data_IF_470267101799
#
_entry.id   IF_470267101799
#
_cell.length_a   1.000
_cell.length_b   1.000
_cell.length_c   1.000
_cell.angle_alpha   90.00
_cell.angle_beta   90.00
_cell.angle_gamma   90.00
#
_symmetry.space_group_name_H-M   'P 1'
#
loop_
_entity.id
_entity.type
_entity.pdbx_description
1 polymer ?
#
# COMPACT_ATOMS: atom_id res chain seq x y z
N UNK A 1 21.99 -2.82 -15.02
CA UNK A 1 21.60 -1.46 -15.86
C UNK A 1 19.69 -2.04 -16.17
N UNK A 2 19.38 -3.18 -15.53
CA UNK A 2 17.82 -3.81 -15.74
C UNK A 2 16.80 -3.51 -14.51
N UNK A 3 15.92 -3.38 -14.78
CA UNK A 3 15.09 -3.53 -13.40
C UNK A 3 15.39 -4.87 -12.76
N UNK A 4 14.80 -4.76 -11.35
CA UNK A 4 14.52 -5.68 -10.62
C UNK A 4 13.67 -5.79 -9.74
N UNK A 5 13.03 -7.14 -9.62
CA UNK A 5 11.95 -7.54 -8.56
C UNK A 5 12.39 -8.78 -7.24
N UNK A 6 12.38 -8.31 -6.25
CA UNK A 6 13.07 -9.29 -5.47
C UNK A 6 11.80 -9.75 -4.80
N UNK A 7 11.21 -10.81 -4.89
CA UNK A 7 10.27 -11.88 -4.49
C UNK A 7 10.81 -12.44 -3.11
N UNK A 8 10.72 -11.72 -1.62
CA UNK A 8 11.42 -11.86 -0.65
C UNK A 8 10.28 -12.51 0.72
N UNK A 9 10.26 -13.58 1.34
CA UNK A 9 9.19 -14.06 1.92
C UNK A 9 9.58 -13.04 3.15
N UNK A 10 8.78 -13.90 4.39
CA UNK A 10 8.97 -13.22 5.65
C UNK A 10 10.29 -13.31 6.44
N UNK A 11 10.89 -12.26 6.93
CA UNK A 11 12.22 -12.14 7.80
C UNK A 11 12.99 -12.28 7.02
N UNK A 12 13.41 -12.39 5.69
CA UNK A 12 14.01 -12.79 4.61
C UNK A 12 15.29 -11.70 4.51
N UNK A 13 15.18 -10.74 5.11
CA UNK A 13 16.13 -9.59 5.16
C UNK A 13 15.68 -8.61 3.96
N UNK A 14 14.77 -8.39 3.21
CA UNK A 14 14.63 -7.32 2.72
C UNK A 14 14.86 -6.00 2.70
N UNK A 15 14.42 -5.49 3.67
CA UNK A 15 14.99 -4.05 3.59
C UNK A 15 16.28 -4.21 4.11
N UNK A 16 17.21 -4.70 4.80
CA UNK A 16 18.53 -4.72 4.50
C UNK A 16 19.51 -4.92 3.10
N UNK A 17 18.79 -5.69 2.37
CA UNK A 17 19.00 -6.11 0.96
C UNK A 17 18.79 -4.55 -0.15
N UNK A 18 17.95 -3.97 0.39
CA UNK A 18 17.65 -2.95 -0.28
C UNK A 18 18.69 -1.25 0.03
N UNK A 19 18.80 -1.51 1.48
CA UNK A 19 19.78 -0.45 2.20
C UNK A 19 21.51 -0.73 1.50
N UNK A 20 21.81 -2.07 1.42
CA UNK A 20 22.80 -2.38 0.81
C UNK A 20 23.04 -2.60 -0.60
N UNK A 21 21.79 -2.59 -1.36
CA UNK A 21 21.59 -2.36 -2.67
C UNK A 21 21.72 -1.02 -3.03
N UNK A 22 21.36 -0.11 -2.17
CA UNK A 22 21.45 1.70 -2.12
C UNK A 22 22.97 2.42 -1.96
N UNK A 23 23.78 1.49 -1.08
CA UNK A 23 25.14 1.80 -0.85
C UNK A 23 26.11 1.55 -1.69
N UNK A 24 25.96 0.59 -3.00
CA UNK A 24 26.46 0.54 -4.25
C UNK A 24 26.20 1.10 -5.49
N UNK A 25 24.55 2.60 -5.49
CA UNK A 25 24.24 2.98 -6.49
C UNK A 25 25.90 3.69 -6.85
N UNK A 26 26.48 4.40 -6.40
CA UNK A 26 27.19 5.45 -6.06
C UNK A 26 26.66 7.27 -6.43
N UNK A 27 27.02 7.96 -7.33
CA UNK A 27 26.76 9.04 -7.10
C UNK A 27 25.35 9.24 -8.13
N UNK A 28 24.20 8.42 -8.11
CA UNK A 28 23.12 8.33 -8.97
C UNK A 28 21.85 8.99 -7.88
N UNK A 29 21.01 9.70 -8.70
CA UNK A 29 20.12 10.24 -7.73
C UNK A 29 18.92 9.02 -7.67
N UNK A 30 18.83 8.77 -6.75
CA UNK A 30 18.06 7.63 -5.79
C UNK A 30 16.65 8.31 -4.88
N UNK A 31 16.00 7.27 -4.49
CA UNK A 31 14.84 7.92 -3.59
C UNK A 31 14.27 6.21 -3.48
N UNK A 32 13.80 6.01 -2.17
CA UNK A 32 13.06 5.05 -2.11
C UNK A 32 11.47 5.40 -1.56
N UNK A 33 10.81 4.83 -1.96
CA UNK A 33 9.20 4.77 -1.32
C UNK A 33 8.74 3.76 -0.44
N UNK A 34 8.61 4.58 0.75
CA UNK A 34 7.88 3.49 1.80
C UNK A 34 6.84 3.45 1.34
N UNK A 35 6.19 2.74 2.22
CA UNK A 35 4.58 2.38 2.33
C UNK A 35 4.11 3.22 3.80
N UNK A 36 4.77 3.57 4.45
CA UNK A 36 4.38 4.42 5.39
C UNK A 36 5.34 5.60 6.68
N UNK A 37 5.49 6.23 7.22
CA UNK A 37 6.07 7.53 7.90
C UNK A 37 7.23 6.78 8.89
N UNK A 38 6.34 5.80 9.58
CA UNK A 38 7.71 4.68 10.25
C UNK A 38 8.46 4.41 9.95
N UNK A 39 8.40 3.58 8.56
CA UNK A 39 8.94 3.00 7.92
C UNK A 39 10.36 4.02 6.69
N UNK A 40 9.57 5.01 6.47
CA UNK A 40 10.47 6.08 5.83
C UNK A 40 11.34 6.73 6.54
N UNK A 41 11.21 7.06 8.29
CA UNK A 41 12.26 7.47 8.86
C UNK A 41 13.08 6.28 9.35
N UNK A 42 12.97 5.44 9.84
CA UNK A 42 13.70 4.42 10.03
C UNK A 42 14.69 3.96 9.14
N UNK A 43 14.22 4.33 7.87
CA UNK A 43 15.27 4.23 6.29
C UNK A 43 15.93 5.43 6.22
N UNK A 44 15.07 6.20 6.46
CA UNK A 44 16.16 7.74 6.25
C UNK A 44 17.54 7.35 6.95
N UNK A 45 17.37 6.93 8.40
CA UNK A 45 18.65 6.85 9.41
C UNK A 45 19.26 5.78 8.84
N UNK A 46 19.70 4.56 7.68
CA UNK A 46 20.12 3.50 7.52
C UNK A 46 20.44 3.85 5.95
N UNK A 47 20.05 4.72 5.60
CA UNK A 47 20.26 4.96 3.85
C UNK A 47 21.50 6.03 3.75
N UNK A 48 22.21 5.11 2.46
CA UNK A 48 23.30 6.68 2.52
C UNK A 48 22.94 8.34 1.55
N UNK A 49 23.93 8.73 2.12
CA UNK A 49 23.85 10.48 1.62
C UNK A 49 23.29 10.49 0.56
N UNK A 50 22.17 11.28 0.38
CA UNK A 50 21.73 11.81 -1.05
C UNK A 50 20.69 10.75 -1.69
N UNK A 51 20.02 9.40 -0.45
CA UNK A 51 19.47 8.82 -1.00
C UNK A 51 18.18 9.15 -0.46
N UNK A 52 16.79 9.81 -0.69
CA UNK A 52 16.09 10.37 -0.22
C UNK A 52 14.79 9.38 0.20
N UNK A 53 14.18 9.06 1.54
CA UNK A 53 13.22 8.14 1.84
C UNK A 53 12.03 8.92 2.27
N UNK A 54 10.84 8.19 1.47
CA UNK A 54 9.88 9.17 1.46
C UNK A 54 8.69 8.51 1.28
N UNK A 55 7.36 8.80 1.81
CA UNK A 55 6.00 8.03 1.57
C UNK A 55 5.49 8.44 -0.41
N UNK A 56 4.69 7.87 -0.28
CA UNK A 56 3.72 7.94 -1.53
C UNK A 56 3.03 9.27 -1.38
N UNK A 57 2.69 9.63 -0.25
CA UNK A 57 1.94 10.53 -0.23
C UNK A 57 2.69 12.23 -0.17
N UNK A 58 4.21 11.68 0.65
CA UNK A 58 5.27 12.70 0.44
C UNK A 58 5.48 13.08 -0.89
N UNK A 59 5.55 12.09 -2.11
CA UNK A 59 5.77 12.18 -3.29
C UNK A 59 4.76 12.86 -3.88
N UNK A 60 3.76 12.78 -3.80
CA UNK A 60 2.25 13.32 -4.27
C UNK A 60 1.92 15.08 -4.21
N UNK A 61 2.51 14.95 -2.83
CA UNK A 61 2.43 16.38 -2.39
C UNK A 61 3.67 17.11 -3.12
N UNK A 62 4.69 16.44 -3.37
CA UNK A 62 5.81 17.02 -3.46
C UNK A 62 5.51 17.84 -5.03
N UNK A 63 4.75 16.88 -6.08
CA UNK A 63 4.59 17.17 -6.94
C UNK A 63 3.39 18.29 -7.58
N UNK A 64 1.96 18.39 -6.49
CA UNK A 64 1.46 19.17 -6.08
C UNK A 64 2.37 20.39 -5.69
N UNK A 65 3.15 20.99 -5.16
CA UNK A 65 3.85 21.92 -5.06
C UNK A 65 4.64 22.83 -6.15
N UNK A 66 5.38 21.42 -6.83
CA UNK A 66 6.30 21.76 -7.93
C UNK A 66 5.66 22.50 -8.80
N UNK A 67 4.13 22.01 -9.04
CA UNK A 67 2.93 22.34 -9.78
C UNK A 67 2.69 23.66 -9.36
N UNK A 68 2.68 24.89 -8.18
CA UNK A 68 2.54 25.76 -7.99
C UNK A 68 1.43 25.90 -7.27
N UNK A 69 0.68 24.73 -7.03
CA UNK A 69 -0.66 24.77 -6.27
C UNK A 69 -0.66 24.88 -5.09
N UNK A 70 -0.98 25.87 -4.39
CA UNK A 70 -1.03 26.12 -2.76
C UNK A 70 -2.50 25.19 -2.68
N UNK A 71 -2.32 24.51 -1.32
CA UNK A 71 -3.09 23.63 -0.83
C UNK A 71 -3.16 23.56 0.68
N UNK A 72 -4.29 22.85 1.41
CA UNK A 72 -4.06 22.41 2.64
C UNK A 72 -4.53 20.80 3.00
N UNK A 73 -4.07 20.83 3.52
CA UNK A 73 -4.71 19.32 3.95
C UNK A 73 -5.88 18.94 5.07
N UNK A 74 -7.08 18.40 4.23
CA UNK A 74 -8.17 18.48 5.25
C UNK A 74 -8.82 17.03 4.55
N UNK A 75 -8.84 15.98 5.62
CA UNK A 75 -9.41 14.73 5.16
C UNK A 75 -10.82 14.36 5.49
N UNK A 76 -11.86 15.81 5.28
CA UNK A 76 -13.46 15.49 5.65
C UNK A 76 -13.80 16.43 4.06
N UNK A 77 -12.50 17.02 3.35
CA UNK A 77 -12.82 17.43 2.10
C UNK A 77 -13.69 16.48 1.50
N UNK A 78 -13.55 14.86 1.05
CA UNK A 78 -14.25 14.14 0.18
C UNK A 78 -15.86 14.27 1.03
N UNK A 79 -16.09 13.76 2.19
CA UNK A 79 -17.14 13.73 3.25
C UNK A 79 -17.64 15.57 3.17
N UNK A 80 -17.06 16.23 2.48
CA UNK A 80 -18.10 17.63 2.86
C UNK A 80 -18.17 17.64 1.38
N UNK A 81 -17.43 17.41 0.15
CA UNK A 81 -18.56 17.36 -1.37
C UNK A 81 -19.02 16.23 -1.71
N UNK A 82 -19.39 14.96 -0.58
CA UNK A 82 -20.72 14.37 -0.63
C UNK A 82 -22.09 14.88 -0.11
N UNK A 83 -21.56 15.39 1.14
CA UNK A 83 -22.98 16.40 1.87
C UNK A 83 -23.54 17.27 1.08
N UNK A 84 -22.61 18.26 0.02
CA UNK A 84 -22.68 19.27 -0.52
C UNK A 84 -23.65 19.13 -1.51
N UNK A 85 -22.89 18.08 -2.10
CA UNK A 85 -24.36 17.41 -3.68
C UNK A 85 -25.09 16.92 -3.24
N UNK A 86 -25.50 16.19 -2.35
CA UNK A 86 -26.35 14.32 -2.12
C UNK A 86 -27.04 14.70 -0.69
N UNK A 87 -26.81 16.02 0.12
CA UNK A 87 -27.27 16.10 0.99
C UNK A 87 -26.40 15.52 2.40
N UNK A 88 -26.81 15.97 3.81
CA UNK A 88 -26.83 15.78 4.96
C UNK A 88 -27.39 14.68 5.61
N UNK A 89 -28.52 14.09 4.61
CA UNK A 89 -28.85 12.97 5.09
C UNK A 89 -28.36 11.42 4.69
N UNK A 90 -27.46 11.85 3.98
CA UNK A 90 -26.85 10.87 3.07
C UNK A 90 -25.77 9.67 3.77
N UNK A 91 -25.68 8.63 3.63
CA UNK A 91 -25.26 7.48 4.08
C UNK A 91 -23.56 7.75 3.84
N UNK A 92 -22.54 8.50 3.65
CA UNK A 92 -21.33 8.97 3.21
C UNK A 92 -20.75 8.26 3.65
N UNK A 93 -20.45 6.94 4.53
CA UNK A 93 -19.29 5.51 4.49
C UNK A 93 -19.14 5.23 3.32
N UNK A 94 -20.40 4.26 2.27
CA UNK A 94 -20.10 3.75 1.50
C UNK A 94 -19.65 4.62 0.15
N UNK A 95 -19.98 5.22 0.07
CA UNK A 95 -19.83 6.10 -1.49
C UNK A 95 -18.09 6.88 -0.90
N UNK A 96 -17.90 7.28 0.28
CA UNK A 96 -16.33 7.40 0.32
C UNK A 96 -15.24 6.45 0.24
N UNK A 97 -15.99 5.20 0.42
CA UNK A 97 -15.29 4.26 -0.21
C UNK A 97 -14.91 4.00 -1.20
N UNK A 98 -16.15 4.08 -1.88
CA UNK A 98 -16.17 3.35 -3.24
C UNK A 98 -15.12 4.56 -3.96
N UNK A 99 -15.29 5.79 -3.91
CA UNK A 99 -14.91 7.01 -4.45
C UNK A 99 -13.04 7.16 -4.19
N UNK A 100 -12.62 6.24 -2.70
CA UNK A 100 -11.23 5.84 -2.77
C UNK A 100 -10.60 4.91 -3.58
N UNK A 101 -11.78 3.92 -4.08
CA UNK A 101 -11.15 3.03 -4.37
C UNK A 101 -11.22 3.11 -5.98
N UNK A 102 -12.18 3.85 -6.63
CA UNK A 102 -11.88 4.84 -7.62
C UNK A 102 -10.48 5.18 -7.91
N UNK A 103 -10.26 5.96 -7.09
CA UNK A 103 -9.53 7.38 -7.00
C UNK A 103 -8.19 6.59 -7.07
N UNK A 104 -7.78 4.81 -6.47
CA UNK A 104 -6.76 4.32 -6.21
C UNK A 104 -6.61 3.44 -7.42
N UNK A 105 -7.83 3.04 -8.36
CA UNK A 105 -7.75 1.75 -9.34
C UNK A 105 -8.00 2.84 -10.39
N UNK A 106 -7.26 4.00 -11.16
CA UNK A 106 -7.30 4.76 -11.33
C UNK A 106 -9.08 4.81 -12.12
N UNK A 107 -10.04 4.44 -12.40
CA UNK A 107 -11.41 4.06 -13.13
C UNK A 107 -11.47 5.54 -13.17
N UNK A 108 -11.84 5.72 -14.50
CA UNK A 108 -13.02 7.27 -15.23
C UNK A 108 -14.12 7.13 -14.23
N UNK A 109 -14.82 8.30 -13.88
CA UNK A 109 -16.26 8.11 -12.97
C UNK A 109 -17.05 7.82 -14.10
N UNK A 110 -17.18 7.64 -15.52
CA UNK A 110 -17.79 7.58 -16.26
C UNK A 110 -17.66 5.69 -16.58
N UNK A 111 -17.00 5.06 -16.28
CA UNK A 111 -17.22 3.88 -16.10
C UNK A 111 -17.86 2.67 -15.18
N UNK A 112 -19.16 2.87 -15.50
CA UNK A 112 -19.77 2.05 -14.85
C UNK A 112 -20.04 0.51 -14.71
N UNK A 113 -19.35 -0.01 -15.56
CA UNK A 113 -18.71 -1.50 -15.67
C UNK A 113 -17.97 -1.76 -14.56
N UNK A 114 -16.77 -0.84 -14.56
CA UNK A 114 -15.39 -0.79 -13.77
C UNK A 114 -16.11 -0.37 -12.37
N UNK A 115 -16.57 0.54 -11.64
CA UNK A 115 -17.45 1.46 -10.93
C UNK A 115 -17.80 -0.45 -10.25
N UNK A 116 -18.89 -0.86 -10.31
CA UNK A 116 -19.86 -1.97 -10.48
C UNK A 116 -18.89 -3.25 -10.05
N UNK A 117 -17.67 -3.57 -10.69
CA UNK A 117 -16.88 -4.72 -10.30
C UNK A 117 -15.70 -3.94 -9.01
N UNK A 118 -15.43 -2.61 -8.82
CA UNK A 118 -15.25 -2.29 -6.92
C UNK A 118 -16.01 -2.33 -6.71
N UNK A 119 -17.75 -2.46 -6.55
CA UNK A 119 -18.47 -2.65 -5.13
C UNK A 119 -18.83 -4.14 -5.18
N UNK A 120 -18.79 -5.00 -6.33
CA UNK A 120 -18.66 -6.46 -5.94
C UNK A 120 -17.19 -6.87 -5.20
N UNK A 121 -16.31 -6.35 -6.08
CA UNK A 121 -14.82 -7.11 -5.02
C UNK A 121 -14.71 -6.84 -4.20
N UNK A 122 -14.93 -5.24 -3.26
CA UNK A 122 -14.83 -4.97 -2.01
C UNK A 122 -16.18 -5.05 -1.29
N UNK A 123 -17.04 -5.35 -1.25
CA UNK A 123 -18.45 -6.00 -0.99
C UNK A 123 -18.87 -4.69 -0.43
N UNK A 124 -18.81 -3.54 -1.06
CA UNK A 124 -19.68 -2.38 -0.74
C UNK A 124 -21.09 -2.17 -0.54
N UNK A 125 -21.75 -2.08 0.75
CA UNK A 125 -22.89 -1.98 0.90
C UNK A 125 -23.65 -1.04 0.67
N UNK A 126 -24.80 -0.54 0.42
CA UNK A 126 -25.46 0.47 0.20
C UNK A 126 -26.71 -0.27 1.02
N UNK A 127 -27.39 1.03 1.49
CA UNK A 127 -28.80 0.51 2.33
C UNK A 127 -30.20 0.26 1.57
N UNK A 128 -30.07 0.79 0.18
CA UNK A 128 -30.50 0.36 -1.30
C UNK A 128 -30.28 0.37 -2.63
N UNK A 129 -31.07 -0.30 -2.93
CA UNK A 129 -30.70 -0.11 -5.13
C UNK A 129 -30.41 1.24 -5.13
N UNK A 130 -31.64 1.86 -4.94
CA UNK A 130 -31.38 3.07 -4.88
C UNK A 130 -30.35 3.95 -4.97
N UNK A 131 -29.94 3.86 -3.41
CA UNK A 131 -28.94 4.71 -2.84
C UNK A 131 -27.70 4.34 -3.97
N UNK A 132 -27.26 3.40 -4.14
CA UNK A 132 -26.06 2.33 -4.69
C UNK A 132 -26.31 3.57 -6.14
N UNK A 133 -27.39 3.24 -6.99
CA UNK A 133 -27.45 3.95 -8.11
C UNK A 133 -27.29 5.29 -7.89
N UNK A 134 -27.97 6.29 -7.07
CA UNK A 134 -27.60 7.52 -7.03
C UNK A 134 -26.27 8.21 -6.51
N UNK A 135 -25.45 6.76 -5.57
CA UNK A 135 -24.13 7.01 -5.39
C UNK A 135 -23.25 7.03 -6.95
N UNK A 136 -23.44 5.85 -7.22
CA UNK A 136 -23.20 5.69 -8.82
C UNK A 136 -22.62 6.99 -9.99
N UNK A 137 -23.86 7.29 -10.02
CA UNK A 137 -24.29 8.36 -10.97
C UNK A 137 -23.45 9.60 -10.46
N UNK A 138 -23.40 9.76 -9.29
CA UNK A 138 -22.88 11.06 -8.88
C UNK A 138 -21.35 10.86 -8.68
N UNK A 139 -20.72 10.03 -8.86
CA UNK A 139 -18.95 9.39 -8.82
C UNK A 139 -17.80 10.92 -9.77
N UNK A 140 -19.08 10.67 -11.25
CA UNK A 140 -18.57 11.76 -12.10
C UNK A 140 -18.45 13.19 -11.87
N UNK A 141 -19.17 13.80 -10.95
CA UNK A 141 -19.24 15.16 -10.02
C UNK A 141 -18.09 15.08 -8.86
N UNK A 142 -18.39 14.12 -8.26
CA UNK A 142 -17.89 14.08 -7.32
C UNK A 142 -15.97 14.31 -7.28
N UNK A 143 -15.63 13.06 -8.27
CA UNK A 143 -14.40 13.25 -8.72
C UNK A 143 -13.76 14.71 -9.43
N UNK A 144 -15.19 15.47 -10.07
CA UNK A 144 -14.72 16.75 -11.14
C UNK A 144 -14.39 17.79 -10.02
N UNK A 145 -15.59 17.76 -8.38
CA UNK A 145 -15.10 18.78 -7.58
C UNK A 145 -13.80 18.47 -6.82
N UNK A 146 -13.37 17.33 -6.48
CA UNK A 146 -11.90 17.02 -6.01
C UNK A 146 -10.88 16.74 -7.03
N UNK A 147 -11.07 16.80 -8.40
CA UNK A 147 -9.98 17.74 -8.98
C UNK A 147 -10.31 19.14 -9.38
N UNK A 148 -10.78 20.23 -9.61
CA UNK A 148 -11.18 21.18 -9.06
C UNK A 148 -10.89 22.04 -7.79
N UNK A 149 -11.03 21.61 -6.84
CA UNK A 149 -11.16 22.15 -5.44
C UNK A 149 -9.33 21.63 -5.00
N UNK A 150 -8.58 22.49 -5.53
CA UNK A 150 -7.47 22.29 -5.37
C UNK A 150 -6.59 23.05 -4.17
N UNK A 151 -7.43 24.48 -3.74
CA UNK A 151 -7.03 24.60 -2.38
C UNK A 151 -6.94 23.78 -1.25
N UNK A 152 -7.82 22.86 -1.37
CA UNK A 152 -8.04 21.65 -0.17
C UNK A 152 -7.82 20.15 -1.02
N UNK A 153 -6.77 19.27 -0.30
CA UNK A 153 -6.63 17.80 -0.22
C UNK A 153 -6.96 17.03 0.24
N UNK A 154 -7.06 15.89 0.14
CA UNK A 154 -7.24 14.62 1.24
C UNK A 154 -6.44 13.85 0.87
N UNK A 155 -6.20 12.60 1.15
CA UNK A 155 -5.03 11.83 1.43
C UNK A 155 -4.47 11.15 0.02
N UNK A 156 -6.61 10.59 -0.39
CA UNK A 156 -6.27 9.87 -1.37
C UNK A 156 -6.00 10.80 -2.62
N UNK A 157 -6.51 12.68 -2.68
CA UNK A 157 -5.82 13.26 -3.43
C UNK A 157 -4.33 13.73 -3.43
N UNK A 158 -3.88 13.29 -2.69
CA UNK A 158 -1.89 13.86 -2.68
C UNK A 158 -1.36 12.55 -3.69
N UNK A 159 -2.33 11.63 -4.24
CA UNK A 159 -1.50 10.51 -4.85
C UNK A 159 -2.50 10.33 -6.34
N UNK A 160 -3.67 10.60 -6.24
CA UNK A 160 -4.59 11.01 -7.33
C UNK A 160 -4.78 12.17 -8.58
N UNK A 161 -4.55 13.59 -7.24
CA UNK A 161 -4.43 14.59 -8.30
C UNK A 161 -3.50 15.01 -9.15
N UNK A 162 -2.23 14.83 -8.38
CA UNK A 162 -0.92 14.92 -9.37
C UNK A 162 -0.98 14.07 -10.87
N UNK A 163 -1.63 12.70 -10.74
CA UNK A 163 -1.79 11.70 -11.85
C UNK A 163 -2.42 12.73 -13.04
N UNK A 164 -3.72 12.41 -12.29
CA UNK A 164 -4.71 13.50 -13.24
C UNK A 164 -4.58 14.63 -14.17
N UNK A 165 -3.72 15.34 -12.99
CA UNK A 165 -3.49 16.99 -13.65
C UNK A 165 -2.24 16.86 -14.52
N UNK A 166 -1.57 15.75 -14.58
CA UNK A 166 -0.17 15.70 -15.03
C UNK A 166 0.37 16.81 -14.63
N UNK A 167 0.44 16.46 -13.14
CA UNK A 167 1.54 17.37 -12.73
C UNK A 167 3.13 16.76 -12.45
N UNK A 168 4.25 17.44 -12.64
CA UNK A 168 5.94 17.30 -12.69
C UNK A 168 6.32 16.38 -11.19
N UNK A 169 6.24 15.21 -11.40
CA UNK A 169 7.00 13.97 -10.86
C UNK A 169 8.69 14.53 -10.19
N UNK A 170 8.74 14.37 -9.41
CA UNK A 170 10.45 13.83 -9.18
C UNK A 170 11.26 12.83 -10.01
N UNK A 171 11.82 13.12 -10.99
CA UNK A 171 12.67 11.67 -11.44
C UNK A 171 13.68 11.39 -10.82
N UNK A 172 14.13 9.98 -10.68
CA UNK A 172 14.92 9.16 -10.33
C UNK A 172 15.85 8.38 -11.08
N UNK A 173 17.33 8.27 -10.86
CA UNK A 173 18.20 7.12 -11.85
C UNK A 173 17.75 6.06 -11.51
N UNK A 174 17.73 5.61 -9.75
CA UNK A 174 17.38 4.59 -9.30
C UNK A 174 16.32 4.67 -8.35
N UNK A 175 14.46 3.80 -8.24
CA UNK A 175 13.87 4.04 -7.38
C UNK A 175 13.85 2.52 -6.59
N UNK A 176 13.71 2.61 -5.45
CA UNK A 176 13.61 1.71 -4.65
C UNK A 176 12.01 1.87 -3.94
N UNK A 177 11.66 0.73 -3.94
CA UNK A 177 10.01 0.14 -3.93
C UNK A 177 9.90 -0.76 -2.85
N UNK A 178 9.52 -0.65 -1.57
CA UNK A 178 8.91 -1.84 -0.85
C UNK A 178 7.60 -2.40 -0.49
N UNK A 179 7.75 -3.62 -0.29
CA UNK A 179 6.22 -3.79 -0.21
C UNK A 179 5.56 -3.63 -1.33
N UNK A 180 5.64 -4.60 -2.62
CA UNK A 180 5.26 -3.79 -3.65
C UNK A 180 3.92 -4.90 -4.08
N UNK A 181 3.73 -5.57 -2.94
CA UNK A 181 2.21 -6.61 -2.91
C UNK A 181 1.19 -5.72 -2.51
N UNK A 182 1.53 -4.76 -1.97
CA UNK A 182 0.22 -4.06 -1.06
C UNK A 182 0.01 -1.96 -1.74
N UNK A 183 0.18 -2.49 -3.55
CA UNK A 183 0.14 -1.05 -3.75
C UNK A 183 -1.19 -1.41 -4.92
N UNK A 184 -2.02 -0.20 -5.17
CA UNK A 184 -2.66 0.25 -6.04
C UNK A 184 -2.44 0.55 -7.29
N UNK A 185 -3.37 0.63 -8.50
CA UNK A 185 -3.11 0.95 -9.54
C UNK A 185 -2.38 2.43 -9.45
N UNK A 186 -2.99 3.50 -8.88
CA UNK A 186 -2.26 4.76 -8.63
C UNK A 186 -0.78 5.17 -7.98
N UNK A 187 -0.70 3.98 -7.19
CA UNK A 187 0.90 3.92 -6.86
C UNK A 187 2.01 3.08 -7.97
N UNK A 188 1.05 2.19 -8.72
CA UNK A 188 2.08 2.04 -9.77
C UNK A 188 2.16 2.87 -10.65
N UNK A 189 1.28 3.96 -11.46
CA UNK A 189 1.42 4.84 -12.00
C UNK A 189 2.26 5.66 -11.84
N UNK A 190 2.38 6.23 -10.20
CA UNK A 190 3.44 6.83 -9.47
C UNK A 190 4.72 6.81 -9.58
N UNK A 191 4.94 5.76 -9.61
CA UNK A 191 6.36 4.56 -9.59
C UNK A 191 6.69 4.83 -10.96
N UNK A 192 5.89 5.00 -12.01
CA UNK A 192 6.55 4.82 -13.64
C UNK A 192 6.57 6.18 -14.17
N UNK A 193 5.78 7.36 -13.29
CA UNK A 193 6.40 8.75 -13.12
C UNK A 193 7.57 9.15 -12.67
N UNK A 194 7.72 8.56 -11.79
CA UNK A 194 9.40 8.56 -11.18
C UNK A 194 10.46 8.12 -11.86
N UNK A 195 10.34 6.81 -12.34
CA UNK A 195 11.32 6.14 -12.94
C UNK A 195 11.52 6.23 -14.64
N UNK A 196 10.84 7.79 -15.18
CA UNK A 196 10.98 7.60 -16.33
C UNK A 196 12.58 8.05 -16.80
N UNK A 197 13.20 6.67 -17.86
CA UNK A 197 14.20 6.26 -17.59
C UNK A 197 15.28 6.24 -16.89
N UNK A 198 14.92 5.63 -15.94
CA UNK A 198 15.64 5.31 -14.60
C UNK A 198 15.14 3.82 -14.34
N UNK A 199 16.08 3.32 -13.29
CA UNK A 199 15.92 1.90 -13.14
C UNK A 199 14.88 2.06 -11.70
N UNK A 200 14.06 0.87 -11.86
CA UNK A 200 13.05 0.16 -10.43
C UNK A 200 13.83 -0.72 -9.52
N UNK A 201 13.83 -0.94 -8.49
CA UNK A 201 14.35 -2.33 -7.84
C UNK A 201 12.72 -2.39 -6.58
N UNK A 202 12.44 -3.40 -6.84
CA UNK A 202 11.10 -3.71 -6.14
C UNK A 202 11.13 -4.89 -5.38
N UNK A 203 10.68 -4.57 -4.12
CA UNK A 203 10.96 -5.90 -3.49
C UNK A 203 9.35 -6.01 -2.75
N UNK A 204 8.84 -7.46 -2.87
CA UNK A 204 7.78 -7.88 -1.83
C UNK A 204 7.50 -8.90 -1.77
N UNK A 205 6.53 -9.53 -0.68
CA UNK A 205 5.80 -11.01 -1.19
C UNK A 205 4.74 -10.87 -1.70
N UNK A 206 4.29 -11.56 -2.55
CA UNK A 206 3.03 -12.32 -2.84
C UNK A 206 2.36 -12.74 -1.84
N UNK A 207 2.46 -13.51 -0.70
CA UNK A 207 1.99 -14.10 0.05
C UNK A 207 2.03 -13.70 1.08
N UNK A 208 2.07 -12.25 1.37
CA UNK A 208 1.88 -11.37 2.61
C UNK A 208 0.98 -10.09 1.99
N UNK A 209 0.34 -10.01 1.19
CA UNK A 209 -0.91 -9.51 0.39
C UNK A 209 -1.87 -8.96 1.07
N UNK A 210 -2.27 -7.99 1.99
CA UNK A 210 -3.69 -8.58 3.13
C UNK A 210 -4.01 -6.52 3.07
N UNK A 211 -3.28 -5.71 2.00
CA UNK A 211 -4.45 -4.36 1.77
C UNK A 211 -5.31 -4.65 0.86
N UNK A 212 -5.91 -5.51 0.29
CA UNK A 212 -6.75 -5.39 -0.82
C UNK A 212 -8.13 -4.89 -0.57
N UNK A 213 -8.53 -4.77 1.07
CA UNK A 213 -9.49 -3.93 1.00
C UNK A 213 -9.29 -1.85 1.03
N UNK A 214 -7.93 -2.26 1.05
CA UNK A 214 -7.22 -0.65 -0.06
C UNK A 214 -7.33 -0.60 -1.31
N UNK A 215 -7.65 -1.63 -2.29
CA UNK A 215 -7.55 -1.60 -3.47
C UNK A 215 -5.84 -1.81 -4.08
N UNK A 216 -5.50 -2.60 -3.00
CA UNK A 216 -3.80 -3.00 -3.01
C UNK A 216 -4.58 -4.97 -4.41
N UNK A 217 -3.92 -5.00 -5.38
CA UNK A 217 -4.21 -5.59 -6.51
C UNK A 217 -3.19 -6.88 -5.34
N UNK A 218 -3.81 -8.27 -5.38
CA UNK A 218 -2.75 -9.58 -5.31
C UNK A 218 -2.30 -9.82 -6.18
N UNK A 219 -2.72 -9.48 -7.30
CA UNK A 219 -1.56 -9.65 -8.46
C UNK A 219 -0.51 -8.51 -8.75
N UNK A 220 -0.37 -7.29 -7.78
CA UNK A 220 0.21 -6.50 -7.66
C UNK A 220 1.96 -5.91 -8.36
N UNK A 221 2.56 -7.08 -8.22
CA UNK A 221 3.80 -7.32 -8.48
C UNK A 221 3.66 -7.77 -10.00
N UNK A 222 3.09 -8.61 -10.24
CA UNK A 222 3.07 -9.33 -11.78
C UNK A 222 2.85 -7.94 -12.99
N UNK A 223 1.22 -7.09 -12.34
CA UNK A 223 1.11 -6.10 -12.85
C UNK A 223 2.12 -4.78 -12.77
N UNK A 224 2.95 -4.60 -12.37
CA UNK A 224 4.44 -4.16 -12.06
C UNK A 224 5.59 -4.20 -13.30
N UNK A 225 5.66 -5.78 -13.30
CA UNK A 225 6.22 -6.38 -14.08
C UNK A 225 6.12 -5.85 -15.86
N UNK A 226 4.32 -6.26 -15.64
CA UNK A 226 3.88 -5.98 -17.23
C UNK A 226 4.02 -4.49 -17.45
N UNK A 227 4.05 -3.51 -16.64
CA UNK A 227 4.63 -1.94 -16.74
C UNK A 227 5.61 -1.29 -16.80
N UNK A 228 6.49 -2.55 -16.42
CA UNK A 228 8.20 -2.52 -16.69
C UNK A 228 8.75 -2.49 -17.96
N UNK A 229 7.85 -3.66 -18.39
CA UNK A 229 8.12 -4.40 -19.69
C UNK A 229 8.00 -3.72 -21.28
N UNK A 230 7.40 -2.82 -20.16
CA UNK A 230 6.78 -1.76 -21.29
C UNK A 230 8.08 -0.38 -21.87
N UNK A 231 8.98 -0.49 -21.33
CA UNK A 231 9.77 -0.34 -21.63
C UNK A 231 11.12 -0.82 -21.74
N UNK A 232 12.12 -0.81 -22.44
CA UNK A 232 13.47 -1.17 -23.07
C UNK A 232 14.28 -1.43 -22.04
N UNK A 233 14.11 -2.38 -20.62
CA UNK A 233 15.02 -2.44 -19.83
C UNK A 233 14.35 -4.00 -19.52
N UNK A 234 15.27 -4.95 -19.21
CA UNK A 234 15.08 -6.00 -19.30
C UNK A 234 14.89 -6.40 -17.03
N UNK A 235 13.97 -7.11 -17.00
CA UNK A 235 13.96 -7.21 -15.65
C UNK A 235 14.42 -8.57 -15.16
N UNK A 236 15.40 -8.53 -14.29
CA UNK A 236 16.07 -9.41 -13.29
C UNK A 236 15.18 -9.68 -12.35
N UNK A 237 14.74 -11.27 -11.95
CA UNK A 237 14.07 -11.15 -10.63
C UNK A 237 14.87 -12.61 -9.72
N UNK A 238 14.93 -12.13 -8.78
CA UNK A 238 15.76 -13.11 -7.22
C UNK A 238 14.67 -13.71 -6.11
N UNK A 239 15.44 -14.08 -5.77
CA UNK A 239 13.95 -15.06 -4.68
C UNK A 239 14.83 -14.51 -3.72
N UNK A 240 14.53 -14.21 -2.05
CA UNK A 240 14.40 -14.38 -1.23
C UNK A 240 14.04 -14.94 -0.12
N UNK A 241 14.40 -16.88 -0.24
CA UNK A 241 13.86 -17.60 0.70
C UNK A 241 14.13 -17.80 2.06
N UNK A 242 15.40 -17.70 2.34
CA UNK A 242 15.92 -17.88 3.48
C UNK A 242 15.74 -16.92 4.49
N UNK A 243 14.83 -17.03 5.78
CA UNK A 243 14.48 -16.50 7.29
C UNK A 243 15.18 -16.52 7.95
N UNK A 244 15.84 -15.26 8.34
CA UNK A 244 16.76 -14.96 9.25
C UNK A 244 15.83 -14.48 10.66
N UNK A 245 14.13 -14.28 10.48
CA UNK A 245 13.91 -14.11 11.80
C UNK A 245 12.99 -15.73 12.06
N UNK A 246 12.48 -16.21 11.57
CA UNK A 246 11.37 -17.26 12.03
C UNK A 246 12.38 -18.44 12.50
N UNK A 247 11.55 -19.34 13.39
CA UNK A 247 12.02 -20.23 13.87
C UNK A 247 11.94 -21.74 12.92
N UNK A 248 12.65 -22.21 13.10
CA UNK A 248 12.24 -24.15 12.28
C UNK A 248 10.98 -24.53 12.45
N UNK A 249 10.28 -24.30 13.37
CA UNK A 249 9.24 -25.15 13.59
C UNK A 249 8.04 -24.20 12.89
N UNK A 250 7.87 -22.78 12.73
CA UNK A 250 7.34 -21.94 12.42
C UNK A 250 7.55 -21.84 11.03
N UNK A 251 8.97 -22.09 10.70
CA UNK A 251 9.11 -22.49 8.80
C UNK A 251 8.05 -23.25 8.32
N UNK A 252 8.93 -24.44 9.22
CA UNK A 252 7.46 -26.14 8.64
C UNK A 252 6.61 -25.57 8.58
N UNK A 253 5.71 -24.91 9.78
CA UNK A 253 4.30 -24.83 9.28
C UNK A 253 3.88 -23.41 8.36
N UNK A 254 5.13 -22.65 7.86
CA UNK A 254 4.29 -22.18 6.70
C UNK A 254 4.31 -22.63 5.75
N UNK A 255 5.51 -23.66 5.25
CA UNK A 255 5.86 -24.62 3.99
C UNK A 255 4.31 -25.05 3.83
N UNK A 256 3.58 -25.23 4.81
CA UNK A 256 1.91 -26.01 4.04
C UNK A 256 1.57 -25.00 3.29
N UNK A 257 1.65 -23.76 3.11
CA UNK A 257 1.25 -22.97 2.19
C UNK A 257 1.97 -22.47 1.64
N UNK A 258 3.56 -21.85 1.99
CA UNK A 258 4.50 -21.23 1.05
C UNK A 258 5.49 -22.13 0.54
N UNK A 259 5.88 -22.59 -0.66
CA UNK A 259 6.47 -23.20 -1.43
C UNK A 259 8.00 -22.20 -0.96
N UNK A 260 9.18 -22.99 -1.55
CA UNK A 260 10.38 -22.57 -1.11
C UNK A 260 10.94 -21.30 -0.30
N UNK A 261 10.53 -21.98 0.99
CA UNK A 261 10.90 -21.13 2.11
C UNK A 261 11.61 -21.84 3.01
N UNK A 262 12.69 -21.63 3.62
CA UNK A 262 14.01 -21.92 4.46
C UNK A 262 13.77 -21.31 5.66
N UNK A 263 14.25 -21.88 6.94
CA UNK A 263 15.16 -21.36 8.01
C UNK A 263 16.34 -21.00 7.55
N UNK A 264 17.32 -20.16 8.27
CA UNK A 264 18.66 -19.99 8.61
C UNK A 264 19.21 -21.03 9.22
N UNK A 265 20.37 -21.47 8.99
CA UNK A 265 21.25 -22.38 9.86
C UNK A 265 21.07 -21.80 11.35
N UNK A 266 20.98 -20.63 11.45
CA UNK A 266 21.04 -20.30 12.61
C UNK A 266 19.58 -20.55 13.36
N UNK A 267 18.80 -20.53 12.70
CA UNK A 267 17.50 -20.59 13.38
C UNK A 267 17.40 -21.58 14.63
N UNK A 268 16.47 -21.41 15.81
CA UNK A 268 15.78 -21.69 17.08
C UNK A 268 14.92 -22.30 16.69
N UNK A 269 14.80 -23.77 17.17
CA UNK A 269 13.81 -24.72 17.10
C UNK A 269 12.33 -24.35 17.23
N UNK A 270 12.00 -23.36 18.05
CA UNK A 270 10.67 -22.86 18.30
C UNK A 270 9.30 -23.89 18.51
N UNK A 271 8.46 -23.26 18.61
CA UNK A 271 6.90 -24.72 18.58
C UNK A 271 6.08 -23.82 17.96
N UNK A 272 5.01 -24.88 17.54
CA UNK A 272 3.84 -24.20 17.02
C UNK A 272 2.75 -25.06 17.82
N UNK A 273 1.97 -24.57 18.45
CA UNK A 273 0.73 -25.54 19.10
C UNK A 273 -0.46 -25.03 18.16
N UNK A 274 -1.26 -26.16 18.03
CA UNK A 274 -2.54 -26.24 17.35
C UNK A 274 -3.57 -26.19 18.48
N UNK A 275 -4.48 -25.62 17.90
CA UNK A 275 -5.82 -25.47 19.32
C UNK A 275 -5.25 -25.10 20.95
N UNK A 276 -4.58 -24.40 21.05
CA UNK A 276 -3.86 -23.56 22.16
C UNK A 276 -5.42 -23.21 22.78
N UNK A 277 -5.25 -23.43 23.90
CA UNK A 277 -6.13 -22.38 24.54
C UNK A 277 -6.08 -20.85 25.24
N UNK A 278 -6.56 -20.10 24.94
CA UNK A 278 -6.47 -18.50 24.70
C UNK A 278 -6.32 -17.90 25.77
N UNK A 279 -4.61 -17.95 26.58
CA UNK A 279 -4.67 -17.80 27.66
C UNK A 279 -3.01 -16.93 27.43
N UNK A 280 -3.50 -15.71 26.98
CA UNK A 280 -2.21 -15.14 26.81
C UNK A 280 -1.63 -14.42 27.83
N UNK A 281 -0.26 -14.47 28.05
CA UNK A 281 0.87 -13.78 28.92
C UNK A 281 1.56 -12.45 28.96
N UNK A 282 2.05 -11.83 29.81
CA UNK A 282 2.99 -10.64 29.33
C UNK A 282 3.67 -10.94 28.59
N UNK A 283 3.56 -9.31 27.22
CA UNK A 283 4.48 -9.76 25.83
C UNK A 283 3.83 -10.58 24.99
N UNK A 284 2.77 -11.30 25.10
CA UNK A 284 2.38 -11.75 24.07
C UNK A 284 1.41 -11.18 22.59
N UNK A 285 2.06 -11.42 21.75
CA UNK A 285 0.98 -10.70 20.87
C UNK A 285 -0.41 -11.70 19.79
N UNK A 286 -1.58 -11.30 20.35
CA UNK A 286 -2.72 -11.76 19.80
C UNK A 286 -3.02 -11.68 18.11
N UNK A 287 -2.66 -12.03 17.26
CA UNK A 287 -3.07 -11.57 16.07
C UNK A 287 -4.36 -12.24 15.61
N UNK A 288 -5.03 -11.81 14.74
CA UNK A 288 -6.68 -12.08 13.74
C UNK A 288 -6.65 -11.14 12.45
N UNK A 289 -7.32 -11.98 11.50
CA UNK A 289 -7.57 -11.56 10.05
C UNK A 289 -8.72 -10.05 10.41
N UNK A 290 -9.31 -10.41 11.22
CA UNK A 290 -10.72 -9.69 11.84
C UNK A 290 -10.51 -8.30 13.22
N UNK A 291 -10.56 -7.33 13.17
CA UNK A 291 -11.11 -6.56 14.28
C UNK A 291 -11.65 -6.93 15.24
N UNK A 292 -13.23 -7.41 14.74
CA UNK A 292 -13.75 -7.50 15.73
C UNK A 292 -13.53 -8.77 16.72
N UNK A 293 -13.13 -10.05 16.03
CA UNK A 293 -12.53 -10.71 17.29
C UNK A 293 -11.76 -10.53 18.13
N UNK A 294 -10.72 -9.55 18.14
CA UNK A 294 -9.36 -9.08 18.87
C UNK A 294 -10.30 -7.64 19.69
N UNK A 295 -11.25 -6.87 19.55
CA UNK A 295 -11.95 -5.82 20.43
C UNK A 295 -12.40 -6.83 21.55
N UNK A 296 -12.88 -7.84 21.20
CA UNK A 296 -14.07 -9.20 22.01
C UNK A 296 -12.42 -9.62 23.28
N UNK A 297 -11.70 -10.35 22.32
CA UNK A 297 -10.27 -10.78 23.61
C UNK A 297 -9.96 -9.41 23.95
N UNK A 298 -9.56 -7.99 23.63
CA UNK A 298 -9.01 -7.10 24.50
C UNK A 298 -9.82 -7.15 25.41
N UNK A 299 -11.24 -6.57 26.06
CA UNK A 299 -12.03 -6.65 26.87
C UNK A 299 -12.06 -7.91 27.66
N UNK A 300 -12.31 -8.96 27.50
CA UNK A 300 -12.54 -10.41 28.17
C UNK A 300 -10.72 -10.25 29.20
N UNK A 301 -9.68 -9.54 28.31
CA UNK A 301 -8.24 -9.59 28.98
C UNK A 301 -8.61 -9.21 30.08
N UNK A 302 -9.01 -7.02 29.90
CA UNK A 302 -9.24 -6.11 30.80
C UNK A 302 -10.02 -6.83 31.63
N UNK A 303 -11.24 -7.18 31.44
CA UNK A 303 -11.74 -7.79 32.57
C UNK A 303 -11.72 -8.73 33.46
N UNK A 304 -10.08 -9.65 33.31
CA UNK A 304 -9.24 -10.58 34.25
C UNK A 304 -8.41 -9.87 34.65
N UNK A 305 -8.24 -8.21 34.58
CA UNK A 305 -7.35 -7.51 35.25
C UNK A 305 -6.22 -7.72 35.06
N UNK A 306 -6.30 -7.90 33.23
CA UNK A 306 -4.62 -8.04 32.31
C UNK A 306 -5.08 -6.90 31.44
N UNK A 307 -3.04 -6.30 31.28
CA UNK A 307 -3.59 -5.13 30.28
C UNK A 307 -3.23 -5.74 29.25
N UNK A 308 -4.11 -5.32 28.58
CA UNK A 308 -4.01 -5.36 26.57
C UNK A 308 -4.48 -3.91 26.32
N UNK A 309 -3.36 -3.41 24.78
CA UNK A 309 -3.48 -2.41 24.10
C UNK A 309 -3.34 -3.03 22.57
#
# INVERSE_FOLDING_TARGET
>A
ENHLIVNAGAGTGKTTTIVEAANMIGNKKAAFLAFNKSIATELAERLPEGVEAKTFHAFGFSAIRAAGVRTKVNNFKLNNIIKDLLGADFYVAPLKQLVSLVKGSLVRGTDVKSINKLIDEYNINFNSDREERIAIESIPSILTMCKTQTHIIDFDDMIWMPLINDYPFPTYDVLFVDEAQDFNESQREMISKCVNGGRCIIVGDKNQAIYGFRGADSNSINLFRQRLLKGDREIGEFPLSISWRCPLSVVKEANRYVKDFSASDLAKEGSVIENAPFLPERNDMVLCRYNAPLVGAFYDLISQGKSAY
#
